data_IF_999899428199
#
_entry.id   IF_999899428199
#
_cell.length_a   1.000
_cell.length_b   1.000
_cell.length_c   1.000
_cell.angle_alpha   90.00
_cell.angle_beta   90.00
_cell.angle_gamma   90.00
#
_symmetry.space_group_name_H-M   'P 1'
#
loop_
_entity.id
_entity.type
_entity.pdbx_description
1 polymer ?
#
# COMPACT_ATOMS: atom_id res chain seq x y z
N UNK A 1 10.09 -18.16 -9.78
CA UNK A 1 9.32 -16.77 -9.59
C UNK A 1 8.77 -16.79 -7.98
N UNK A 2 9.92 -15.85 -7.34
CA UNK A 2 9.49 -15.37 -6.18
C UNK A 2 8.48 -14.18 -6.01
N UNK A 3 7.69 -13.90 -4.88
CA UNK A 3 6.91 -12.92 -4.74
C UNK A 3 7.13 -12.61 -2.41
N UNK A 4 7.74 -11.40 -2.90
CA UNK A 4 7.92 -10.56 -1.95
C UNK A 4 6.69 -9.37 -1.60
N UNK A 5 6.64 -8.26 -0.51
CA UNK A 5 6.29 -7.60 -0.07
C UNK A 5 6.92 -6.41 -0.96
N UNK A 6 6.77 -5.37 -1.04
CA UNK A 6 7.10 -3.68 -1.58
C UNK A 6 8.73 -3.52 -0.54
N UNK A 7 8.83 -3.80 0.20
CA UNK A 7 10.39 -3.05 1.08
C UNK A 7 11.12 -3.26 0.20
N UNK A 8 11.83 -2.42 0.35
CA UNK A 8 13.13 -2.13 -0.72
C UNK A 8 14.05 -2.95 -0.51
N UNK A 9 14.78 -3.34 1.03
CA UNK A 9 15.27 -4.63 1.26
C UNK A 9 15.09 -6.05 0.32
N UNK A 10 13.89 -5.80 -0.38
CA UNK A 10 13.50 -7.29 -0.82
C UNK A 10 14.40 -6.94 -2.09
N UNK A 11 14.80 -6.09 -3.08
CA UNK A 11 15.09 -5.28 -4.03
C UNK A 11 17.04 -5.87 -4.10
N UNK A 12 17.35 -5.75 -2.51
CA UNK A 12 18.58 -5.76 -2.51
C UNK A 12 18.55 -7.16 -2.49
N UNK A 13 17.55 -8.20 -1.82
CA UNK A 13 17.58 -10.06 -1.59
C UNK A 13 17.79 -9.70 -3.24
N UNK A 14 16.89 -9.64 -3.43
CA UNK A 14 16.52 -10.46 -5.24
C UNK A 14 17.86 -9.93 -6.08
N UNK A 15 18.54 -8.88 -5.94
CA UNK A 15 19.66 -8.60 -6.70
C UNK A 15 20.64 -9.67 -6.29
N UNK A 16 21.07 -10.09 -4.84
CA UNK A 16 21.80 -10.96 -4.35
C UNK A 16 21.25 -12.53 -5.25
N UNK A 17 20.33 -12.52 -5.01
CA UNK A 17 19.32 -14.30 -5.67
C UNK A 17 19.87 -14.37 -7.02
N UNK A 18 19.91 -13.05 -7.63
CA UNK A 18 20.00 -12.83 -9.51
C UNK A 18 21.90 -13.21 -9.15
N UNK A 19 22.85 -12.73 -8.58
CA UNK A 19 24.35 -12.80 -8.97
C UNK A 19 24.60 -14.44 -8.66
N UNK A 20 24.07 -14.95 -7.38
CA UNK A 20 24.24 -16.42 -6.87
C UNK A 20 23.53 -17.59 -8.21
N UNK A 21 23.08 -17.10 -8.63
CA UNK A 21 21.62 -18.06 -9.86
C UNK A 21 22.98 -18.00 -10.98
N UNK A 22 23.10 -16.64 -11.49
CA UNK A 22 24.25 -16.37 -12.31
C UNK A 22 25.66 -16.88 -12.45
N UNK A 23 26.35 -17.07 -11.44
CA UNK A 23 27.42 -17.72 -10.42
C UNK A 23 27.32 -19.61 -10.82
N UNK A 24 25.58 -19.95 -10.62
CA UNK A 24 25.90 -21.45 -10.88
C UNK A 24 24.87 -21.59 -12.27
N UNK A 25 25.30 -20.56 -13.25
CA UNK A 25 24.38 -20.67 -14.01
C UNK A 25 23.02 -21.47 -14.47
N UNK A 26 22.38 -20.68 -13.32
CA UNK A 26 20.83 -20.70 -13.27
C UNK A 26 20.32 -19.30 -13.93
N UNK A 27 19.35 -19.41 -15.15
CA UNK A 27 18.68 -19.01 -15.94
C UNK A 27 17.66 -18.20 -14.88
N UNK A 28 18.37 -17.12 -14.08
CA UNK A 28 17.25 -16.10 -13.36
C UNK A 28 17.80 -15.22 -13.60
N UNK A 29 16.54 -14.04 -13.44
CA UNK A 29 16.83 -11.87 -13.30
C UNK A 29 15.53 -11.79 -12.89
N UNK A 30 16.20 -10.70 -11.88
CA UNK A 30 15.40 -10.00 -10.62
C UNK A 30 14.28 -9.39 -11.49
N UNK A 31 14.17 -9.24 -13.13
CA UNK A 31 12.97 -8.52 -13.93
C UNK A 31 12.15 -9.48 -14.05
N UNK A 32 12.34 -10.74 -14.39
CA UNK A 32 11.08 -11.46 -14.74
C UNK A 32 11.06 -12.21 -13.74
N UNK A 33 11.83 -12.64 -12.62
CA UNK A 33 11.21 -13.52 -11.90
C UNK A 33 10.85 -13.13 -10.30
N UNK A 34 10.67 -11.78 -10.25
CA UNK A 34 10.33 -11.05 -9.00
C UNK A 34 8.96 -10.08 -9.05
N UNK A 35 8.09 -10.52 -8.34
CA UNK A 35 6.59 -10.31 -8.50
C UNK A 35 6.78 -9.42 -7.09
N UNK A 36 6.37 -7.99 -6.98
CA UNK A 36 6.31 -7.36 -5.66
C UNK A 36 4.55 -7.92 -5.05
N UNK A 37 4.27 -7.28 -3.78
CA UNK A 37 2.41 -8.02 -3.15
C UNK A 37 1.47 -6.60 -3.80
N UNK A 38 1.04 -7.43 -5.04
CA UNK A 38 0.13 -6.88 -5.13
C UNK A 38 -0.92 -5.75 -4.00
N UNK A 39 -1.10 -6.71 -2.99
CA UNK A 39 -2.21 -6.10 -1.95
C UNK A 39 -1.28 -4.73 -1.55
N UNK A 40 0.01 -4.33 -1.33
CA UNK A 40 0.86 -3.54 -0.90
C UNK A 40 0.93 -2.71 -1.85
N UNK A 41 0.89 -3.00 -3.49
CA UNK A 41 0.65 -1.70 -4.21
C UNK A 41 -0.11 -0.56 -4.24
N UNK A 42 -1.59 -1.76 -3.67
CA UNK A 42 -2.96 -0.97 -3.97
C UNK A 42 -3.13 -0.38 -2.95
N UNK A 43 -2.16 -0.67 -1.14
CA UNK A 43 -2.36 0.04 -0.48
C UNK A 43 -1.39 1.82 -0.59
N UNK A 44 -0.14 1.64 -1.24
CA UNK A 44 0.35 2.36 -1.60
C UNK A 44 -0.31 3.71 -2.45
N UNK A 45 -0.94 2.93 -3.78
CA UNK A 45 -1.57 3.52 -4.46
C UNK A 45 -3.15 4.87 -3.98
N UNK A 46 -3.95 3.36 -3.10
CA UNK A 46 -4.97 4.12 -2.29
C UNK A 46 -4.58 5.49 -1.12
N UNK A 47 -3.20 4.90 -0.45
CA UNK A 47 -2.64 6.52 0.21
C UNK A 47 -2.42 7.30 -0.28
N UNK A 48 -2.05 7.30 -1.68
CA UNK A 48 -1.55 8.20 -1.97
C UNK A 48 -2.70 9.03 -3.16
N UNK A 49 -3.80 8.37 -3.44
CA UNK A 49 -5.23 9.18 -3.86
C UNK A 49 -5.67 9.77 -2.51
N UNK A 50 -6.00 9.40 -1.48
CA UNK A 50 -5.96 10.19 -0.21
C UNK A 50 -5.47 11.32 0.08
N UNK A 51 -4.37 11.00 0.37
CA UNK A 51 -3.04 12.85 0.53
C UNK A 51 -3.83 13.42 -0.47
N UNK A 52 -3.84 13.14 -1.78
CA UNK A 52 -4.67 14.32 -2.17
C UNK A 52 -6.00 14.68 -2.20
N UNK A 53 -6.86 14.12 -1.85
CA UNK A 53 -8.48 14.46 -1.57
C UNK A 53 -8.48 15.24 -0.27
N UNK A 54 -7.29 15.95 0.55
CA UNK A 54 -7.29 16.95 1.89
C UNK A 54 -8.65 16.79 2.59
N UNK A 55 -8.77 15.28 2.63
CA UNK A 55 -9.34 14.80 3.41
C UNK A 55 -9.05 15.49 4.96
N UNK A 56 -9.68 16.33 5.85
CA UNK A 56 -9.14 16.72 6.98
C UNK A 56 -8.80 14.83 8.02
N UNK A 57 -7.74 15.01 8.47
CA UNK A 57 -7.59 13.50 9.26
C UNK A 57 -8.65 14.06 10.67
N UNK A 58 -9.98 13.22 10.51
CA UNK A 58 -10.86 13.34 11.74
C UNK A 58 -10.69 12.37 12.26
N UNK A 59 -9.84 12.66 13.86
CA UNK A 59 -9.01 11.54 14.73
C UNK A 59 -10.44 11.28 15.89
N UNK A 60 -11.63 11.29 15.32
CA UNK A 60 -12.41 10.72 16.46
C UNK A 60 -13.78 10.81 15.50
N UNK A 61 -14.49 9.40 15.44
CA UNK A 61 -16.32 9.06 14.71
C UNK A 61 -16.82 10.10 15.34
N UNK A 62 -16.79 10.95 16.57
CA UNK A 62 -17.80 11.37 17.10
C UNK A 62 -17.59 13.41 16.66
N UNK A 63 -16.81 13.82 16.34
CA UNK A 63 -16.44 14.84 15.54
C UNK A 63 -16.64 15.28 14.43
N UNK A 64 -16.97 13.96 13.55
CA UNK A 64 -17.81 13.71 12.27
C UNK A 64 -18.95 13.77 12.30
N UNK A 65 -19.67 13.61 13.29
CA UNK A 65 -21.15 13.89 13.79
C UNK A 65 -21.62 15.30 13.82
N UNK A 66 -20.37 15.93 14.56
CA UNK A 66 -20.75 17.64 14.72
C UNK A 66 -20.50 18.77 14.27
N UNK A 67 -19.17 18.11 12.92
CA UNK A 67 -18.64 19.64 12.29
C UNK A 67 -19.76 19.15 10.76
N UNK A 68 -20.14 18.22 10.52
CA UNK A 68 -21.13 18.49 9.13
C UNK A 68 -22.50 19.04 8.95
N UNK A 69 -22.83 19.92 8.86
CA UNK A 69 -24.12 20.70 8.87
C UNK A 69 -25.31 19.87 7.97
N UNK A 70 -24.62 18.74 6.93
CA UNK A 70 -25.47 18.21 6.12
C UNK A 70 -25.03 16.52 6.12
N UNK A 71 -25.97 15.66 6.40
CA UNK A 71 -25.75 14.28 6.43
C UNK A 71 -25.28 14.11 5.53
N UNK A 72 -25.29 14.13 4.16
CA UNK A 72 -24.66 14.08 2.98
C UNK A 72 -23.73 13.44 2.95
N UNK A 73 -22.39 14.45 3.80
CA UNK A 73 -21.07 14.46 4.06
C UNK A 73 -20.62 13.04 4.88
N UNK A 74 -21.24 12.91 5.71
CA UNK A 74 -21.01 11.62 7.16
C UNK A 74 -20.54 10.82 6.16
N UNK A 75 -21.22 10.11 5.30
CA UNK A 75 -21.16 8.55 4.49
C UNK A 75 -19.37 8.67 3.73
N UNK A 76 -19.56 9.56 3.01
CA UNK A 76 -18.29 9.68 2.64
C UNK A 76 -16.71 9.43 3.48
N UNK A 77 -17.11 10.42 4.55
CA UNK A 77 -16.00 10.60 5.52
C UNK A 77 -15.31 9.17 6.34
N UNK A 78 -17.05 8.41 6.42
CA UNK A 78 -16.69 7.40 7.48
C UNK A 78 -16.13 6.22 6.45
N UNK A 79 -16.52 5.90 4.97
CA UNK A 79 -16.04 5.16 4.37
C UNK A 79 -14.24 5.89 4.17
N UNK A 80 -13.93 6.80 4.25
CA UNK A 80 -12.37 7.46 4.03
C UNK A 80 -12.12 6.76 5.04
N UNK A 81 -12.19 7.29 6.37
CA UNK A 81 -11.70 6.67 7.48
C UNK A 81 -11.34 4.95 7.99
N UNK A 82 -12.30 3.86 7.18
CA UNK A 82 -12.47 2.73 7.84
C UNK A 82 -11.83 2.30 6.56
N UNK A 83 -11.37 3.00 5.07
CA UNK A 83 -10.42 2.51 4.01
C UNK A 83 -8.83 2.91 4.52
N UNK A 84 -8.47 3.93 5.60
CA UNK A 84 -7.28 4.38 6.13
C UNK A 84 -7.12 3.16 7.14
N UNK A 85 -7.87 2.62 8.00
CA UNK A 85 -7.91 1.75 9.54
C UNK A 85 -7.27 0.07 8.06
N UNK A 86 -7.48 -0.32 7.07
CA UNK A 86 -7.35 -0.90 6.59
C UNK A 86 -6.59 -1.20 5.84
N UNK A 87 -5.97 -0.20 5.26
CA UNK A 87 -4.79 0.02 4.73
C UNK A 87 -3.26 0.23 5.55
N UNK A 88 -3.41 0.63 6.82
CA UNK A 88 -2.28 0.61 8.06
C UNK A 88 -2.19 -0.80 8.79
N UNK A 89 -3.06 -1.89 8.12
CA UNK A 89 -2.57 -2.93 8.77
C UNK A 89 -1.94 -4.11 7.63
N UNK A 90 -1.80 -3.50 6.59
CA UNK A 90 -1.53 -4.26 5.13
C UNK A 90 -0.29 -3.70 4.71
#
# INVERSE_FOLDING_TARGET
MCTTDNASNNDSLMKSLELVCQERNINFTMKNNHMRCMAHIINLAVQAALSCLKVGYLENENEILNEVDEPTEVIPKVILTNIMIILQLM
#
